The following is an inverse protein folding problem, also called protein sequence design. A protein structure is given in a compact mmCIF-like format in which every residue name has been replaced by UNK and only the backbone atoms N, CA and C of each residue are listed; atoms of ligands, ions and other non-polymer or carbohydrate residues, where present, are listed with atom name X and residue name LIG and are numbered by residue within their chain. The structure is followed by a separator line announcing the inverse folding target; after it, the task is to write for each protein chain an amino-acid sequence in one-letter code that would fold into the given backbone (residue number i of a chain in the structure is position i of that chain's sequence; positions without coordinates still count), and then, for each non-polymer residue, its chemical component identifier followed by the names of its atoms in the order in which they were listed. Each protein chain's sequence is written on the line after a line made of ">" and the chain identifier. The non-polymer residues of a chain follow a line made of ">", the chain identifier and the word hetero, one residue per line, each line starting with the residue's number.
data_IF_336090252559
#
_entry.id   IF_336090252559
#
_cell.length_a   1.000
_cell.length_b   1.000
_cell.length_c   1.000
_cell.angle_alpha   90.00
_cell.angle_beta   90.00
_cell.angle_gamma   90.00
#
_symmetry.space_group_name_H-M   'P 1'
#
loop_
_entity.id
_entity.type
_entity.pdbx_description
1 polymer ?
#
# COMPACT_ATOMS: atom_id res chain seq x y z
N UNK A 1 7.48 20.77 18.39
CA UNK A 1 7.88 19.75 17.30
C UNK A 1 6.93 18.59 16.99
N UNK A 2 6.24 19.37 15.49
CA UNK A 2 4.52 18.83 15.32
C UNK A 2 4.83 17.65 14.98
N UNK A 3 3.81 16.55 15.14
CA UNK A 3 3.68 15.00 15.14
C UNK A 3 2.78 14.64 13.31
N UNK A 4 3.25 15.50 12.04
CA UNK A 4 2.07 15.92 11.46
C UNK A 4 2.41 14.38 10.24
N UNK A 5 0.92 13.86 10.75
CA UNK A 5 1.13 12.55 9.37
C UNK A 5 0.19 13.18 8.67
N UNK A 6 0.75 12.64 7.34
CA UNK A 6 -0.54 12.73 6.09
C UNK A 6 -1.34 12.01 6.93
N UNK A 7 -2.85 12.88 6.15
CA UNK A 7 -3.72 12.44 6.06
C UNK A 7 -4.36 11.49 5.21
N UNK A 8 -5.04 10.05 5.61
CA UNK A 8 -5.73 9.23 4.42
C UNK A 8 -6.78 9.87 3.86
N UNK A 9 -6.44 9.60 2.10
CA UNK A 9 -7.00 9.39 1.12
C UNK A 9 -8.14 9.04 0.54
N UNK A 10 -8.33 7.72 1.25
CA UNK A 10 -9.49 6.84 1.45
C UNK A 10 -10.85 7.38 1.11
N UNK A 11 -11.13 8.49 2.12
CA UNK A 11 -11.75 8.94 2.50
C UNK A 11 -12.37 10.28 1.51
N UNK A 12 -11.22 10.86 1.00
CA UNK A 12 -11.31 12.48 0.17
C UNK A 12 -11.96 11.89 -0.95
N UNK A 13 -12.59 13.26 -1.34
CA UNK A 13 -13.41 13.40 -2.61
C UNK A 13 -12.23 14.10 -3.72
N UNK A 14 -12.29 13.84 -5.25
CA UNK A 14 -11.58 14.24 -5.97
C UNK A 14 -11.13 16.03 -5.97
N UNK A 15 -12.38 16.58 -5.61
CA UNK A 15 -12.34 17.90 -5.35
C UNK A 15 -11.45 18.59 -4.45
N UNK A 16 -11.90 18.10 -3.00
CA UNK A 16 -10.67 17.75 -1.80
C UNK A 16 -9.32 17.75 -2.04
N UNK A 17 -8.84 16.70 -2.59
CA UNK A 17 -7.91 16.55 -3.02
C UNK A 17 -7.06 18.11 -3.49
N UNK A 18 -7.53 18.02 -4.95
CA UNK A 18 -7.22 19.21 -5.85
C UNK A 18 -7.28 20.50 -4.70
N UNK A 19 -8.05 20.87 -4.15
CA UNK A 19 -8.03 22.06 -3.19
C UNK A 19 -7.17 22.10 -2.18
N UNK A 20 -6.73 20.58 -1.87
CA UNK A 20 -5.76 20.74 -0.65
C UNK A 20 -4.42 20.77 -1.22
N UNK A 21 -4.02 20.28 -2.82
CA UNK A 21 -2.96 20.55 -3.15
C UNK A 21 -2.50 21.86 -4.00
N UNK A 22 -3.90 22.63 -4.08
CA UNK A 22 -3.77 24.15 -4.42
C UNK A 22 -3.23 25.16 -3.47
N UNK A 23 -3.86 25.09 -1.98
CA UNK A 23 -4.27 25.77 -1.05
C UNK A 23 -3.12 25.20 0.02
N UNK A 24 -2.49 23.74 0.25
CA UNK A 24 -1.59 23.24 0.98
C UNK A 24 -1.61 23.39 2.68
N UNK A 25 -2.65 23.12 3.08
CA UNK A 25 -3.04 22.90 4.49
C UNK A 25 -2.29 22.29 5.38
N UNK A 26 -2.31 22.95 6.24
CA UNK A 26 -1.47 22.62 7.71
C UNK A 26 0.40 23.13 6.79
N UNK A 27 0.63 21.76 6.96
CA UNK A 27 2.32 21.66 7.11
C UNK A 27 2.36 20.91 5.08
N UNK A 28 1.38 21.06 4.47
CA UNK A 28 1.30 20.65 2.88
C UNK A 28 1.47 22.09 2.16
N UNK A 29 2.97 21.54 1.90
CA UNK A 29 3.18 22.96 0.61
C UNK A 29 2.39 22.92 -0.64
N UNK A 30 2.19 24.45 -0.89
CA UNK A 30 1.30 24.69 -1.95
C UNK A 30 1.92 24.18 -3.18
N UNK A 31 0.89 24.21 -4.66
CA UNK A 31 1.30 24.18 -5.88
C UNK A 31 0.53 24.57 -6.90
N UNK A 32 1.42 26.09 -6.94
CA UNK A 32 0.72 26.76 -8.06
C UNK A 32 0.56 26.37 -9.67
N UNK A 33 -0.23 26.97 -10.03
CA UNK A 33 -0.57 26.82 -12.00
C UNK A 33 0.90 26.17 -12.48
N UNK A 34 1.46 27.42 -12.39
CA UNK A 34 2.89 27.62 -12.78
C UNK A 34 3.99 26.41 -12.35
N UNK A 35 3.61 25.80 -11.15
CA UNK A 35 4.11 24.45 -10.86
C UNK A 35 3.56 23.09 -11.20
N UNK A 36 2.14 23.35 -11.17
CA UNK A 36 1.72 21.88 -11.69
C UNK A 36 0.44 22.34 -12.51
N UNK A 37 0.11 22.24 -14.03
CA UNK A 37 -1.10 22.59 -14.70
C UNK A 37 -2.36 21.83 -14.54
N UNK A 38 -3.63 22.51 -14.53
CA UNK A 38 -4.88 21.92 -13.97
C UNK A 38 -4.78 20.06 -14.89
N UNK A 39 -4.62 20.46 -16.31
CA UNK A 39 -4.27 18.98 -16.94
C UNK A 39 -3.19 17.65 -15.96
N UNK A 40 -2.39 18.85 -15.49
CA UNK A 40 -1.19 17.83 -14.32
C UNK A 40 -1.93 17.41 -13.20
N UNK A 41 -2.95 18.31 -12.95
CA UNK A 41 -3.39 18.63 -11.38
C UNK A 41 -4.51 17.18 -11.65
N UNK A 42 -4.84 17.17 -12.45
CA UNK A 42 -6.41 16.47 -12.90
C UNK A 42 -5.51 14.55 -13.22
N UNK A 43 -4.33 14.90 -13.74
CA UNK A 43 -3.89 13.21 -13.75
C UNK A 43 -3.37 12.42 -12.73
N UNK A 44 -2.96 13.58 -12.06
CA UNK A 44 -2.51 13.51 -10.13
C UNK A 44 -3.52 12.70 -9.71
N UNK A 45 -5.03 13.45 -10.06
CA UNK A 45 -6.22 13.14 -8.81
C UNK A 45 -6.83 11.78 -9.41
N UNK A 46 -6.46 11.21 -10.77
CA UNK A 46 -6.76 10.39 -11.70
C UNK A 46 -5.82 9.07 -10.92
N UNK A 47 -4.80 9.17 -10.68
CA UNK A 47 -4.21 8.53 -10.21
C UNK A 47 -4.01 7.73 -8.84
N UNK A 48 -4.48 8.83 -7.74
CA UNK A 48 -4.86 8.98 -6.65
C UNK A 48 -6.09 8.06 -6.07
N UNK A 49 -7.18 8.49 -7.07
CA UNK A 49 -8.07 7.62 -7.09
C UNK A 49 -8.27 6.32 -7.25
N UNK A 50 -7.81 6.15 -8.56
CA UNK A 50 -6.87 4.45 -9.36
C UNK A 50 -6.15 3.98 -7.82
N UNK A 51 -5.20 4.40 -7.41
CA UNK A 51 -4.64 3.63 -6.26
C UNK A 51 -5.14 3.63 -5.05
N UNK A 52 -6.59 3.95 -4.55
CA UNK A 52 -7.22 3.55 -3.75
C UNK A 52 -7.55 2.36 -3.79
N UNK A 53 -7.99 1.37 -4.80
CA UNK A 53 -8.49 0.46 -5.23
C UNK A 53 -7.79 -0.17 -6.34
N UNK A 54 -6.37 -0.23 -6.19
CA UNK A 54 -4.90 -0.71 -7.36
C UNK A 54 -6.17 -2.15 -7.31
N UNK A 55 -5.76 -2.56 -8.67
CA UNK A 55 -6.55 -3.91 -9.43
C UNK A 55 -4.99 -4.63 -9.10
N UNK A 56 -5.31 -5.59 -8.23
CA UNK A 56 -4.52 -6.55 -7.33
C UNK A 56 -3.93 -7.24 -8.73
N UNK A 57 -2.90 -6.60 -9.11
CA UNK A 57 -1.64 -8.19 -10.49
C UNK A 57 -0.64 -8.50 -9.73
N UNK A 58 -1.42 -9.55 -8.58
CA UNK A 58 -0.17 -10.69 -7.95
C UNK A 58 -0.73 -11.38 -7.08
N UNK A 59 -1.19 -12.36 -7.16
CA UNK A 59 -1.22 -13.25 -6.50
C UNK A 59 -2.37 -13.55 -4.74
N UNK A 60 -2.41 -14.07 -3.92
CA UNK A 60 -3.58 -13.93 -2.76
C UNK A 60 -3.00 -13.04 -2.34
N UNK A 61 -3.90 -11.49 -2.50
CA UNK A 61 -3.17 -10.19 -1.85
C UNK A 61 -4.39 -11.08 -0.71
N UNK A 62 -3.36 -11.13 0.43
CA UNK A 62 -3.94 -11.26 1.95
C UNK A 62 -4.05 -9.89 2.57
N UNK A 63 -5.05 -9.21 1.73
CA UNK A 63 -5.48 -7.74 2.82
C UNK A 63 -4.48 -6.84 2.52
N UNK A 64 -4.15 -6.63 0.98
CA UNK A 64 -3.56 -4.94 0.78
C UNK A 64 -2.72 -4.85 1.60
N UNK A 65 -2.02 -5.20 2.76
CA UNK A 65 -0.66 -4.85 3.66
C UNK A 65 0.19 -4.51 3.06
N UNK A 66 0.62 -5.25 1.79
CA UNK A 66 1.65 -4.87 1.27
C UNK A 66 3.17 -6.01 0.90
N UNK A 67 4.05 -6.45 0.25
CA UNK A 67 4.90 -7.33 0.02
C UNK A 67 5.38 -7.95 2.00
N UNK A 68 5.21 -7.05 2.86
CA UNK A 68 5.56 -7.34 4.19
C UNK A 68 5.19 -8.63 4.86
N UNK A 69 3.76 -8.08 4.81
CA UNK A 69 2.67 -9.68 5.51
C UNK A 69 2.50 -10.57 4.79
N UNK A 70 2.61 -10.30 3.59
CA UNK A 70 2.61 -11.50 2.38
C UNK A 70 3.77 -12.70 2.55
N UNK A 71 4.77 -11.75 2.71
CA UNK A 71 5.83 -12.63 2.90
C UNK A 71 6.54 -13.18 4.36
N UNK A 72 5.81 -12.32 5.36
CA UNK A 72 5.86 -13.30 6.49
C UNK A 72 4.82 -14.35 6.36
N UNK A 73 3.94 -14.53 5.84
CA UNK A 73 2.48 -15.66 5.95
C UNK A 73 3.19 -16.89 4.71
N UNK A 74 3.69 -16.31 3.79
CA UNK A 74 4.94 -17.38 3.05
C UNK A 74 6.10 -17.86 3.76
N UNK A 75 6.82 -16.90 4.78
CA UNK A 75 8.21 -17.83 5.69
C UNK A 75 7.13 -18.59 6.36
N UNK A 76 6.16 -18.30 7.50
CA UNK A 76 5.05 -19.57 8.08
C UNK A 76 5.64 -20.43 7.69
N UNK A 77 4.34 -20.54 6.30
CA UNK A 77 3.84 -21.56 5.61
C UNK A 77 5.26 -22.45 5.08
N UNK A 78 6.17 -21.98 4.83
CA UNK A 78 7.45 -22.52 4.25
C UNK A 78 8.09 -23.17 5.60
N UNK A 79 7.99 -22.59 7.06
CA UNK A 79 8.61 -23.17 7.83
C UNK A 79 8.00 -24.68 8.40
N UNK A 80 6.71 -24.57 8.62
CA UNK A 80 5.75 -25.48 9.12
C UNK A 80 6.01 -26.86 8.10
N UNK A 81 6.19 -26.04 6.73
CA UNK A 81 6.14 -27.74 5.82
C UNK A 81 7.44 -28.13 5.74
N UNK A 82 8.64 -27.00 6.05
CA UNK A 82 10.27 -27.63 6.36
C UNK A 82 9.77 -28.67 7.68
N UNK A 83 9.27 -28.42 8.81
CA UNK A 83 9.25 -29.04 10.12
C UNK A 83 8.51 -30.41 10.13
N UNK A 84 7.03 -30.33 8.98
CA UNK A 84 6.19 -31.53 8.73
C UNK A 84 7.10 -33.08 7.74
N UNK A 85 7.63 -32.18 6.88
CA UNK A 85 8.72 -32.92 6.11
C UNK A 85 10.26 -33.66 6.70
N UNK A 86 10.63 -32.59 7.28
CA UNK A 86 11.54 -33.57 8.73
C UNK A 86 11.03 -34.27 9.84
N UNK A 87 10.03 -34.41 10.27
CA UNK A 87 9.09 -35.56 10.87
C UNK A 87 8.81 -36.07 10.25
N UNK A 88 8.44 -36.10 9.21
CA UNK A 88 7.81 -37.61 8.46
C UNK A 88 9.20 -38.50 7.57
N UNK A 89 10.14 -37.45 7.68
CA UNK A 89 11.41 -38.33 7.17
C UNK A 89 11.92 -39.07 8.31
N UNK A 90 12.37 -38.29 9.38
CA UNK A 90 12.56 -38.91 10.63
C UNK A 90 11.86 -40.50 11.22
N UNK A 91 10.84 -40.49 11.28
CA UNK A 91 9.78 -41.27 11.73
C UNK A 91 10.30 -42.77 10.81
N UNK A 92 10.22 -42.20 9.19
CA UNK A 92 10.51 -43.27 8.02
C UNK A 92 12.11 -43.68 8.31
N UNK A 93 13.20 -43.40 8.68
CA UNK A 93 14.29 -43.61 8.88
C UNK A 93 14.32 -44.60 10.20
N UNK A 94 13.61 -44.52 11.58
CA UNK A 94 13.92 -44.86 12.34
C UNK A 94 12.94 -46.31 12.93
N UNK A 95 11.82 -46.56 11.48
CA UNK A 95 11.34 -47.91 11.07
C UNK A 95 12.01 -48.51 10.24
#
# INVERSE_FOLDING_TARGET
>A
MTNAVALRLDRATAVQIAEAARVGPYLMPQFSEKQISDDQLNSIIRYVQYAKHPDDRGGWSLGHVGPVPEGLVTWFIAIVLLIVTCAVIGERIRS
#
